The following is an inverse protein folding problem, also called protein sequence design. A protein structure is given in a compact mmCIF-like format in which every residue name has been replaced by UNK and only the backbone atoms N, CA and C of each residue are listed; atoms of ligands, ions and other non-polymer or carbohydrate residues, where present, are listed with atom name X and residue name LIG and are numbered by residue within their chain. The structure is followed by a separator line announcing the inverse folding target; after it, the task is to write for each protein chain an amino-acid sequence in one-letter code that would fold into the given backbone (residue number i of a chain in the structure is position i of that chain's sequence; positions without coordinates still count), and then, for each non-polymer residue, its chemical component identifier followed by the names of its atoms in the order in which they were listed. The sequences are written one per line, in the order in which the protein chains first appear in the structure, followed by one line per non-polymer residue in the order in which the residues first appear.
data_IF_264769369085
#
_entry.id   IF_264769369085
#
_cell.length_a   1.000
_cell.length_b   1.000
_cell.length_c   1.000
_cell.angle_alpha   90.00
_cell.angle_beta   90.00
_cell.angle_gamma   90.00
#
_symmetry.space_group_name_H-M   'P 1'
#
loop_
_entity.id
_entity.type
_entity.pdbx_description
1 polymer ?
#
# COMPACT_ATOMS: atom_id res chain seq x y z
N UNK A 1 6.38 2.00 -20.38
CA UNK A 1 6.07 1.85 -22.02
C UNK A 1 4.53 2.15 -21.78
N UNK A 2 3.62 1.19 -21.84
CA UNK A 2 1.96 1.53 -21.89
C UNK A 2 1.44 2.71 -21.11
N UNK A 3 1.43 2.94 -20.04
CA UNK A 3 1.28 3.92 -19.62
C UNK A 3 1.29 5.14 -19.91
N UNK A 4 2.41 5.55 -20.56
CA UNK A 4 3.34 6.81 -21.62
C UNK A 4 2.16 7.08 -22.75
N UNK A 5 2.05 5.27 -23.32
CA UNK A 5 1.41 5.39 -24.52
C UNK A 5 -0.54 5.87 -24.25
N UNK A 6 -0.30 5.14 -23.06
CA UNK A 6 -2.51 5.51 -22.90
C UNK A 6 -2.73 7.42 -22.11
N UNK A 7 -1.95 7.81 -21.81
CA UNK A 7 -1.76 8.64 -20.63
C UNK A 7 -0.53 9.46 -21.10
N UNK A 8 -0.59 10.72 -22.18
CA UNK A 8 0.98 11.07 -22.58
C UNK A 8 1.01 12.67 -21.74
N UNK A 9 -0.32 12.74 -21.03
CA UNK A 9 -0.48 13.86 -20.00
C UNK A 9 -0.06 13.89 -18.81
N UNK A 10 0.39 12.38 -18.45
CA UNK A 10 1.06 11.83 -17.36
C UNK A 10 2.58 11.86 -17.07
N UNK A 11 3.10 12.43 -16.47
CA UNK A 11 4.68 12.34 -16.34
C UNK A 11 4.85 10.80 -15.94
N UNK A 12 5.36 9.86 -16.61
CA UNK A 12 5.61 8.49 -15.86
C UNK A 12 7.07 8.44 -15.72
N UNK A 13 7.62 8.21 -14.16
CA UNK A 13 8.98 7.93 -14.18
C UNK A 13 9.21 6.68 -13.48
N UNK A 14 10.68 6.00 -14.18
CA UNK A 14 11.07 4.83 -13.76
C UNK A 14 11.74 5.49 -12.11
N UNK A 15 11.43 4.24 -11.15
CA UNK A 15 12.08 4.38 -9.98
C UNK A 15 11.41 3.27 -8.99
N UNK A 16 12.57 3.29 -7.64
CA UNK A 16 12.75 2.27 -6.95
C UNK A 16 11.65 3.31 -5.34
N UNK A 17 10.70 2.59 -5.04
CA UNK A 17 10.11 3.17 -4.15
C UNK A 17 10.69 3.42 -2.77
N UNK A 18 11.93 2.58 -2.85
CA UNK A 18 12.87 2.30 -1.43
C UNK A 18 14.02 3.17 -1.97
N UNK A 19 13.94 4.26 -3.17
CA UNK A 19 15.22 5.05 -3.48
C UNK A 19 14.28 5.90 -4.58
N UNK A 20 13.14 6.82 -4.19
CA UNK A 20 12.39 7.50 -5.41
C UNK A 20 13.25 8.69 -5.45
N UNK A 21 13.29 8.64 -6.99
CA UNK A 21 14.10 9.53 -8.15
C UNK A 21 13.73 11.00 -7.73
N UNK A 22 13.23 12.06 -6.77
CA UNK A 22 12.67 12.67 -6.55
C UNK A 22 13.25 13.65 -5.09
N UNK A 23 13.27 15.28 -4.96
CA UNK A 23 13.99 15.74 -4.16
C UNK A 23 13.36 15.96 -3.27
N UNK A 24 13.74 16.01 -1.79
CA UNK A 24 12.69 15.94 -0.46
C UNK A 24 11.59 16.92 -1.13
N UNK A 25 10.38 16.99 -0.43
CA UNK A 25 9.37 17.88 -0.31
C UNK A 25 8.76 18.13 -1.73
N UNK A 26 8.69 17.35 -2.29
CA UNK A 26 8.46 17.84 -4.07
C UNK A 26 6.60 17.43 -4.45
N UNK A 27 6.06 16.85 -3.46
CA UNK A 27 4.50 16.40 -3.63
C UNK A 27 3.22 16.89 -2.51
N UNK A 28 3.13 17.57 -2.66
CA UNK A 28 1.67 17.63 -1.79
C UNK A 28 0.94 16.33 -1.65
N UNK A 29 0.89 15.56 -2.64
CA UNK A 29 -0.22 13.93 -2.14
C UNK A 29 0.64 12.94 -2.56
N UNK A 30 0.94 11.72 -1.77
CA UNK A 30 1.44 10.61 -2.25
C UNK A 30 0.54 9.73 -1.95
N UNK A 31 0.19 9.19 -3.44
CA UNK A 31 -0.88 7.88 -3.12
C UNK A 31 -0.39 6.54 -3.98
N UNK A 32 -0.28 5.39 -3.15
CA UNK A 32 0.08 3.99 -3.78
C UNK A 32 -1.55 2.70 -3.87
N UNK A 33 -1.47 2.06 -4.84
CA UNK A 33 -2.47 1.15 -4.97
C UNK A 33 -2.15 -0.12 -5.06
N UNK A 34 -2.70 -0.99 -4.30
CA UNK A 34 -2.14 -2.49 -4.56
C UNK A 34 -0.95 -2.80 -4.95
N UNK A 35 -0.02 -1.72 -4.70
CA UNK A 35 1.75 -1.80 -5.01
C UNK A 35 2.41 -2.23 -3.90
N UNK A 36 2.21 -1.41 -2.63
CA UNK A 36 3.04 -1.45 -1.28
C UNK A 36 3.28 -2.76 -1.04
N UNK A 37 2.34 -3.93 -0.83
CA UNK A 37 2.69 -4.96 -0.63
C UNK A 37 3.60 -5.75 -1.69
N UNK A 38 4.14 -5.55 -3.02
CA UNK A 38 5.24 -5.96 -3.51
C UNK A 38 6.67 -4.89 -3.34
N UNK A 39 6.69 -4.08 -2.79
CA UNK A 39 7.89 -3.39 -2.40
C UNK A 39 8.57 -4.59 -0.96
N UNK A 40 10.07 -4.73 -1.24
CA UNK A 40 10.61 -5.76 -0.03
C UNK A 40 10.98 -5.06 0.93
N UNK A 41 10.99 -3.44 0.92
CA UNK A 41 11.29 -3.08 2.30
C UNK A 41 10.11 -1.98 2.70
N UNK A 42 8.91 -2.46 2.77
CA UNK A 42 8.09 -1.27 3.27
C UNK A 42 8.25 -0.14 4.20
N UNK A 43 8.74 -0.34 5.10
CA UNK A 43 9.30 1.04 6.09
C UNK A 43 10.07 1.58 5.05
N UNK A 44 10.60 1.06 4.39
CA UNK A 44 12.01 2.16 3.40
C UNK A 44 11.19 3.04 3.00
N UNK A 45 10.07 2.21 1.92
CA UNK A 45 9.20 2.64 0.96
C UNK A 45 8.13 4.17 1.57
N UNK A 46 7.84 3.63 2.74
CA UNK A 46 7.05 4.82 3.60
C UNK A 46 7.73 6.01 4.20
N UNK A 47 9.59 5.37 4.40
CA UNK A 47 10.35 6.89 4.69
C UNK A 47 10.53 7.66 3.21
N UNK A 48 11.11 7.07 2.50
CA UNK A 48 11.37 7.35 0.76
C UNK A 48 9.61 8.45 1.02
N UNK A 49 8.35 7.99 0.53
CA UNK A 49 7.21 8.64 0.69
C UNK A 49 7.07 9.62 1.34
N UNK A 50 7.57 9.93 3.12
CA UNK A 50 7.08 10.57 3.65
C UNK A 50 8.80 11.58 3.55
N UNK A 51 9.64 11.25 3.35
CA UNK A 51 10.84 12.17 2.41
C UNK A 51 10.08 13.40 1.22
N UNK A 52 9.47 12.61 0.17
CA UNK A 52 9.47 13.78 -0.96
C UNK A 52 7.99 14.21 -0.92
N UNK A 53 7.16 13.92 0.40
CA UNK A 53 6.15 14.79 0.40
C UNK A 53 5.92 16.16 1.40
N UNK A 54 5.59 16.99 1.17
CA UNK A 54 5.73 18.37 1.59
C UNK A 54 4.88 18.55 2.99
N UNK A 55 6.05 18.56 4.24
CA UNK A 55 5.16 19.25 5.43
C UNK A 55 3.74 19.75 5.44
N UNK A 56 2.99 19.15 6.25
CA UNK A 56 1.14 19.20 5.61
C UNK A 56 0.67 18.23 4.53
N UNK A 57 1.37 17.87 3.85
CA UNK A 57 1.32 17.17 3.14
C UNK A 57 1.08 15.89 2.96
N UNK A 58 0.15 15.02 1.83
CA UNK A 58 -0.80 13.60 2.87
C UNK A 58 -0.49 12.54 2.12
N UNK A 59 -0.61 11.08 2.41
CA UNK A 59 -0.64 9.97 1.84
C UNK A 59 -1.39 9.32 1.67
N UNK A 60 -1.92 8.41 1.00
CA UNK A 60 -3.04 7.80 1.18
C UNK A 60 -2.71 6.30 0.45
N UNK A 61 -2.84 5.18 1.29
CA UNK A 61 -3.01 3.85 1.02
C UNK A 61 -3.92 3.02 0.93
N UNK A 62 -4.48 2.62 -0.74
CA UNK A 62 -5.47 1.72 -0.88
C UNK A 62 -4.88 0.03 -1.07
N UNK A 63 -4.88 -0.83 -0.42
CA UNK A 63 -4.53 -2.26 0.10
C UNK A 63 -4.94 -3.24 0.60
N UNK A 64 -4.83 -4.69 -0.01
CA UNK A 64 -5.51 -5.49 0.86
C UNK A 64 -4.81 -5.66 2.44
N UNK A 65 -6.14 -6.31 3.00
CA UNK A 65 -5.72 -5.94 4.30
C UNK A 65 -6.87 -7.63 5.56
N UNK A 66 -7.00 -7.79 6.05
CA UNK A 66 -7.47 -8.34 6.87
C UNK A 66 -8.95 -8.27 7.50
N UNK A 67 -9.45 -9.12 6.91
CA UNK A 67 -10.85 -9.31 7.35
C UNK A 67 -11.32 -8.84 9.41
N UNK A 68 -12.59 -7.82 8.97
CA UNK A 68 -12.66 -7.53 10.54
C UNK A 68 -13.53 -8.40 11.45
N UNK A 69 -14.79 -9.66 10.35
CA UNK A 69 -15.22 -10.58 11.25
C UNK A 69 -14.34 -11.47 11.71
N UNK A 70 -14.03 -12.18 12.41
CA UNK A 70 -13.31 -13.41 12.49
C UNK A 70 -13.72 -14.66 11.88
N UNK A 71 -15.31 -15.07 12.07
CA UNK A 71 -15.86 -16.18 10.25
C UNK A 71 -15.33 -15.90 9.20
N UNK A 72 -15.43 -14.52 8.84
CA UNK A 72 -15.32 -14.17 7.39
C UNK A 72 -13.68 -13.96 7.06
N UNK A 73 -12.95 -13.93 8.04
CA UNK A 73 -11.21 -13.77 8.26
C UNK A 73 -10.83 -15.68 7.90
N UNK A 74 -11.73 -16.33 8.88
CA UNK A 74 -11.44 -17.83 8.11
C UNK A 74 -11.69 -17.85 6.93
N UNK A 75 -13.03 -17.69 6.60
CA UNK A 75 -13.39 -18.31 5.40
C UNK A 75 -12.27 -17.39 4.08
N UNK A 76 -12.20 -16.26 4.36
CA UNK A 76 -11.31 -15.55 3.48
C UNK A 76 -9.60 -16.13 3.21
N UNK A 77 -9.31 -16.60 4.25
CA UNK A 77 -7.61 -17.52 4.57
C UNK A 77 -7.90 -18.46 4.07
N UNK A 78 -8.93 -19.44 3.57
CA UNK A 78 -9.28 -21.02 3.22
C UNK A 78 -9.64 -20.22 1.59
N UNK A 79 -10.36 -19.21 1.61
CA UNK A 79 -10.27 -19.45 0.24
C UNK A 79 -9.03 -18.78 -0.68
N UNK A 80 -7.94 -17.78 0.11
CA UNK A 80 -6.53 -17.47 -0.27
C UNK A 80 -6.09 -18.78 -0.36
N UNK A 81 -5.73 -19.70 0.58
CA UNK A 81 -4.95 -20.43 0.60
C UNK A 81 -4.77 -21.63 -0.23
N UNK A 82 -6.27 -22.35 -0.05
CA UNK A 82 -6.90 -23.82 -1.06
C UNK A 82 -7.82 -23.16 -2.78
N UNK A 83 -8.92 -22.67 -2.03
CA UNK A 83 -9.87 -22.20 -2.84
C UNK A 83 -9.48 -21.67 -4.51
N UNK A 84 -8.53 -20.47 -3.91
CA UNK A 84 -7.83 -19.78 -5.06
C UNK A 84 -7.07 -20.39 -6.15
N UNK A 85 -5.86 -20.93 -5.30
CA UNK A 85 -5.27 -21.89 -6.13
C UNK A 85 -5.60 -22.85 -6.81
N UNK A 86 -6.52 -23.65 -6.22
CA UNK A 86 -7.36 -24.49 -7.22
C UNK A 86 -7.84 -24.33 -8.07
N UNK A 87 -8.92 -23.43 -8.01
CA UNK A 87 -9.97 -22.48 -9.06
C UNK A 87 -8.60 -22.52 -10.07
N UNK A 88 -7.52 -21.62 -9.73
CA UNK A 88 -6.77 -20.95 -10.59
C UNK A 88 -6.14 -22.10 -11.90
N UNK A 89 -5.63 -23.38 -10.92
CA UNK A 89 -5.06 -24.65 -11.99
C UNK A 89 -5.91 -24.75 -13.31
N UNK A 90 -7.52 -24.77 -12.76
CA UNK A 90 -8.85 -25.53 -13.87
C UNK A 90 -8.83 -24.87 -14.79
N UNK A 91 -8.82 -23.24 -14.44
CA UNK A 91 -9.55 -22.14 -15.26
C UNK A 91 -8.37 -21.45 -16.10
N UNK A 92 -7.21 -20.81 -15.28
CA UNK A 92 -5.63 -19.96 -15.82
C UNK A 92 -4.75 -21.19 -16.14
N UNK A 93 -3.66 -20.22 -17.33
CA UNK A 93 -2.78 -20.66 -18.05
C UNK A 93 -1.43 -19.92 -16.77
N UNK A 94 -2.14 -19.05 -16.21
CA UNK A 94 -1.26 -18.60 -14.95
C UNK A 94 -1.14 -18.68 -13.97
N UNK A 95 -1.26 -20.30 -13.25
CA UNK A 95 -1.41 -20.28 -11.87
C UNK A 95 0.06 -19.88 -10.88
N UNK A 96 1.15 -19.19 -11.29
CA UNK A 96 1.76 -18.65 -10.03
C UNK A 96 1.56 -17.42 -9.92
N UNK A 97 0.39 -16.50 -10.72
CA UNK A 97 0.85 -15.19 -10.17
C UNK A 97 -0.83 -15.53 -9.52
N UNK A 98 -1.90 -16.22 -9.31
CA UNK A 98 -2.64 -16.30 -8.31
C UNK A 98 -1.92 -17.13 -7.08
N UNK A 99 -1.30 -17.84 -7.06
CA UNK A 99 -0.39 -18.07 -5.52
C UNK A 99 0.41 -16.97 -5.30
N UNK A 100 0.96 -16.23 -5.93
CA UNK A 100 1.92 -15.38 -5.46
C UNK A 100 0.60 -14.27 -4.73
N UNK A 101 -0.27 -14.29 -5.62
CA UNK A 101 -1.29 -13.05 -5.16
C UNK A 101 -1.54 -13.55 -3.54
N UNK A 102 -2.18 -15.14 -3.39
CA UNK A 102 -2.93 -15.13 -2.14
C UNK A 102 -1.45 -14.97 -1.05
N UNK A 103 -0.12 -15.64 -1.04
CA UNK A 103 0.47 -15.50 -0.37
C UNK A 103 0.61 -13.85 0.25
N UNK A 104 1.14 -13.46 -0.70
CA UNK A 104 1.34 -11.55 -0.89
C UNK A 104 0.28 -11.32 0.25
N UNK A 105 -1.42 -11.28 0.02
CA UNK A 105 -2.06 -11.13 0.78
C UNK A 105 -1.96 -11.56 1.92
N UNK A 106 -1.74 -12.58 2.22
CA UNK A 106 -2.09 -14.06 3.62
C UNK A 106 -0.54 -13.31 4.75
N UNK A 107 0.48 -12.93 3.79
CA UNK A 107 2.02 -12.13 4.46
C UNK A 107 1.71 -11.00 4.70
N UNK A 108 0.90 -10.45 3.84
CA UNK A 108 0.70 -8.54 4.67
C UNK A 108 -0.25 -8.25 5.95
N UNK A 109 0.31 -7.15 6.32
CA UNK A 109 0.37 -6.68 7.71
C UNK A 109 -1.50 -6.63 7.83
N UNK A 110 -1.90 -6.77 9.11
CA UNK A 110 -3.53 -5.82 8.98
C UNK A 110 -3.60 -4.70 9.08
N UNK A 111 -4.68 -4.29 8.99
CA UNK A 111 -4.80 -2.66 9.04
C UNK A 111 -4.17 -1.68 10.10
N UNK A 112 -4.25 -1.99 11.62
CA UNK A 112 -3.13 -1.34 12.27
C UNK A 112 -1.83 -1.72 12.64
N UNK A 113 -1.73 -2.90 12.12
CA UNK A 113 0.16 -2.98 11.83
C UNK A 113 0.56 -2.30 10.64
N UNK A 114 0.13 -1.95 9.47
CA UNK A 114 0.02 -1.05 8.61
C UNK A 114 0.41 0.50 9.24
N UNK A 115 -0.78 0.63 9.94
CA UNK A 115 -0.98 2.19 10.70
C UNK A 115 0.24 2.38 11.51
N UNK A 116 0.50 1.25 12.55
CA UNK A 116 1.73 1.30 13.14
C UNK A 116 3.43 1.71 12.40
N UNK A 117 3.37 1.28 11.34
CA UNK A 117 4.50 1.46 10.03
C UNK A 117 4.55 2.47 9.62
N UNK A 118 3.60 3.45 9.12
CA UNK A 118 3.12 4.58 8.68
C UNK A 118 3.74 5.58 10.05
N UNK A 119 3.26 5.13 11.00
CA UNK A 119 3.42 6.06 12.42
C UNK A 119 5.04 6.36 12.38
N UNK A 120 6.03 5.03 12.38
CA UNK A 120 6.82 4.44 12.55
C UNK A 120 8.33 5.30 11.56
N UNK A 121 7.26 5.63 10.25
CA UNK A 121 7.79 6.01 9.37
C UNK A 121 8.04 7.95 9.36
N UNK A 122 7.16 8.02 10.07
CA UNK A 122 6.88 9.79 10.52
C UNK A 122 5.48 10.08 10.37
N UNK A 123 4.58 9.58 9.48
CA UNK A 123 3.27 9.71 9.17
C UNK A 123 2.46 10.22 10.90
N UNK A 124 1.49 11.39 10.83
CA UNK A 124 0.62 11.25 11.87
C UNK A 124 -0.73 11.61 11.58
N UNK A 125 -2.04 11.09 12.32
CA UNK A 125 -3.04 11.36 12.12
C UNK A 125 -3.45 10.19 11.22
N UNK A 126 -2.84 9.18 11.08
CA UNK A 126 -2.98 8.13 10.51
C UNK A 126 -4.40 7.13 10.96
N UNK A 127 -5.24 7.18 10.28
CA UNK A 127 -6.05 6.55 9.99
C UNK A 127 -6.93 5.80 8.88
N UNK A 128 -7.79 4.67 9.25
CA UNK A 128 -8.07 3.91 7.47
C UNK A 128 -9.66 3.59 7.78
N UNK A 129 -9.97 3.44 6.70
CA UNK A 129 -11.44 3.04 6.31
C UNK A 129 -11.35 1.62 6.14
N UNK A 130 -12.18 0.42 6.40
CA UNK A 130 -12.22 -0.89 6.11
C UNK A 130 -13.71 -0.68 4.91
N UNK A 131 -13.09 -1.74 3.60
CA UNK A 131 -13.43 -1.55 2.53
C UNK A 131 -13.99 -3.47 2.24
N UNK A 132 -15.21 -3.51 1.66
CA UNK A 132 -15.88 -5.37 1.46
C UNK A 132 -15.38 -5.89 2.90
N UNK A 133 -15.54 -5.61 3.97
CA UNK A 133 -15.76 -6.05 5.15
C UNK A 133 -13.96 -6.32 6.12
N UNK A 134 -13.13 -5.75 5.09
CA UNK A 134 -11.93 -5.46 5.33
C UNK A 134 -10.61 -6.18 4.88
N UNK A 135 -11.55 -6.79 3.65
CA UNK A 135 -10.64 -7.47 2.14
C UNK A 135 -9.67 -6.32 1.92
N UNK A 136 -9.86 -4.67 1.53
CA UNK A 136 -9.55 -3.79 1.60
C UNK A 136 -9.33 -2.89 2.51
N UNK A 137 -8.61 -2.00 2.47
CA UNK A 137 -7.86 -1.10 3.94
C UNK A 137 -7.66 0.44 3.06
N UNK A 138 -8.18 1.90 3.32
CA UNK A 138 -7.68 2.50 2.90
C UNK A 138 -7.18 3.76 3.99
N UNK A 139 -5.71 3.32 3.87
CA UNK A 139 -5.13 4.22 5.32
C UNK A 139 -4.54 5.47 4.61
N UNK A 140 -4.93 6.78 5.42
CA UNK A 140 -4.76 8.57 5.48
C UNK A 140 -3.67 8.63 6.06
N UNK A 141 -3.28 9.40 6.44
CA UNK A 141 -2.07 10.17 7.10
C UNK A 141 -1.35 11.19 6.47
N UNK A 142 -0.74 12.34 7.12
CA UNK A 142 -0.47 13.50 7.16
C UNK A 142 1.20 13.53 7.06
N UNK A 143 2.02 14.48 6.89
CA UNK A 143 3.15 14.51 7.16
C UNK A 143 3.45 16.03 7.78
N UNK A 144 3.65 15.71 8.97
CA UNK A 144 3.48 16.73 10.07
C UNK A 144 4.52 18.39 9.32
N UNK A 145 3.79 19.07 9.74
CA UNK A 145 4.46 20.35 9.24
C UNK A 145 5.71 20.71 10.13
N UNK A 146 6.61 21.63 9.65
CA UNK A 146 8.02 21.70 10.23
C UNK A 146 7.43 22.40 11.94
N UNK A 147 7.61 22.32 12.66
CA UNK A 147 7.30 23.05 14.02
C UNK A 147 7.73 24.59 13.99
N UNK A 148 6.95 25.74 13.91
CA UNK A 148 7.32 26.72 14.11
C UNK A 148 8.10 27.42 14.81
N UNK A 149 9.13 27.17 14.99
CA UNK A 149 10.24 27.85 16.04
C UNK A 149 9.57 28.40 16.59
N UNK A 150 9.57 28.45 18.05
CA UNK A 150 9.61 29.34 19.30
C UNK A 150 10.77 30.93 18.94
N UNK A 151 10.00 31.58 18.30
CA UNK A 151 11.23 33.15 18.60
C UNK A 151 10.41 33.59 19.56
#
# INVERSE_FOLDING_TARGET
AEGKRRHPEIAFVAGDATALPFADESFDVVTISYGLRNVQDTARALSEMHRVTVPGGRIVIAEFSTPVSPLFRRLYRFYLGSALPTAARVVSSNTEAYDYLGESILAWPDQRELAGLMHEAGWRGVGYKNLSGGIVAVHRATRPEHARGEQ
#
